data_IF_465702471412
#
_entry.id   IF_465702471412
#
_cell.length_a   1.000
_cell.length_b   1.000
_cell.length_c   1.000
_cell.angle_alpha   90.00
_cell.angle_beta   90.00
_cell.angle_gamma   90.00
#
_symmetry.space_group_name_H-M   'P 1'
#
loop_
_entity.id
_entity.type
_entity.pdbx_description
1 polymer ?
#
# COMPACT_ATOMS: atom_id res chain seq x y z
N UNK A 1 40.64 8.98 24.67
CA UNK A 1 39.49 8.87 24.42
C UNK A 1 38.65 9.99 24.10
N UNK A 2 38.86 10.35 22.58
CA UNK A 2 38.18 11.28 21.90
C UNK A 2 36.45 11.08 21.72
N UNK A 3 35.83 11.44 21.85
CA UNK A 3 34.46 11.19 20.96
C UNK A 3 34.28 11.63 19.85
N UNK A 4 33.61 10.96 18.87
CA UNK A 4 33.28 10.83 17.76
C UNK A 4 31.86 11.82 17.92
N UNK A 5 32.28 12.89 17.65
CA UNK A 5 31.06 14.21 17.01
C UNK A 5 30.70 13.68 15.71
N UNK A 6 29.41 12.90 15.65
CA UNK A 6 29.15 12.24 14.68
C UNK A 6 28.35 13.62 13.86
N UNK A 7 28.27 14.20 12.86
CA UNK A 7 27.65 15.32 12.26
C UNK A 7 26.52 14.81 12.29
N UNK A 8 25.15 15.66 12.32
CA UNK A 8 24.20 15.14 12.37
C UNK A 8 23.26 14.98 10.56
N UNK A 9 24.42 15.45 10.37
CA UNK A 9 24.38 15.60 8.55
C UNK A 9 24.55 13.95 7.60
N UNK A 10 25.65 13.70 8.94
CA UNK A 10 26.12 12.47 7.75
C UNK A 10 25.37 10.75 8.73
N UNK A 11 24.31 11.09 9.56
CA UNK A 11 23.03 10.24 9.43
C UNK A 11 22.16 10.35 8.84
N UNK A 12 21.98 11.26 7.39
CA UNK A 12 20.36 11.45 6.90
C UNK A 12 20.84 10.32 6.28
N UNK A 13 19.96 8.99 6.35
CA UNK A 13 20.15 8.07 5.14
C UNK A 13 19.33 8.34 4.53
N UNK A 14 19.75 7.72 3.11
CA UNK A 14 19.31 7.90 2.06
C UNK A 14 17.84 7.53 1.90
N UNK A 15 16.77 8.52 2.24
CA UNK A 15 15.84 8.32 2.60
C UNK A 15 15.69 9.19 1.01
N UNK A 16 14.15 8.99 0.40
CA UNK A 16 14.35 9.70 -1.29
C UNK A 16 14.13 10.94 -0.69
N UNK A 17 14.09 12.19 -1.64
CA UNK A 17 13.63 13.29 -1.04
C UNK A 17 12.09 13.90 -0.79
N UNK A 18 11.04 12.89 -1.15
CA UNK A 18 9.83 12.94 -0.77
C UNK A 18 9.35 12.49 0.67
N UNK A 19 10.46 11.57 1.07
CA UNK A 19 10.46 11.30 2.78
C UNK A 19 11.23 12.38 3.65
N UNK A 20 11.89 13.42 3.42
CA UNK A 20 12.15 14.37 3.91
C UNK A 20 10.76 15.11 4.18
N UNK A 21 11.00 15.53 5.70
CA UNK A 21 9.56 16.24 6.31
C UNK A 21 9.33 17.77 5.61
N UNK A 22 7.83 17.84 5.24
CA UNK A 22 7.43 19.37 4.84
C UNK A 22 5.65 19.42 4.72
N UNK A 23 5.56 18.29 3.42
CA UNK A 23 3.78 17.69 2.79
C UNK A 23 3.43 17.27 3.90
N UNK A 24 1.70 17.89 3.25
CA UNK A 24 0.48 17.75 4.01
C UNK A 24 0.30 16.10 3.79
N UNK A 25 -0.34 15.33 4.64
CA UNK A 25 -1.04 14.18 4.98
C UNK A 25 -1.72 13.80 3.02
N UNK A 26 -2.29 14.80 2.33
CA UNK A 26 -2.64 14.69 1.12
C UNK A 26 -1.50 14.30 -0.32
N UNK A 27 -0.37 15.16 0.48
CA UNK A 27 0.92 15.67 -0.60
C UNK A 27 1.30 14.07 -0.60
N UNK A 28 1.76 13.37 0.24
CA UNK A 28 2.34 12.49 1.02
C UNK A 28 1.36 11.30 0.08
N UNK A 29 -0.01 11.12 0.69
CA UNK A 29 -0.39 9.91 -0.32
C UNK A 29 -0.51 10.05 -1.13
N UNK A 30 -0.47 11.13 -2.71
CA UNK A 30 -0.08 11.30 -3.80
C UNK A 30 0.64 10.69 -4.78
N UNK A 31 2.00 11.24 -3.52
CA UNK A 31 3.09 10.53 -3.91
C UNK A 31 3.49 9.15 -3.68
N UNK A 32 3.01 8.82 -2.74
CA UNK A 32 3.13 7.30 -2.21
C UNK A 32 2.80 6.57 -3.71
N UNK A 33 1.54 7.04 -3.55
CA UNK A 33 0.47 6.37 -4.58
C UNK A 33 0.92 6.12 -5.96
N UNK A 34 1.82 6.96 -6.60
CA UNK A 34 2.38 7.56 -7.19
C UNK A 34 3.60 6.76 -7.90
N UNK A 35 4.15 6.79 -6.62
CA UNK A 35 5.55 5.60 -6.84
C UNK A 35 5.17 3.98 -6.78
N UNK A 36 4.31 3.59 -5.79
CA UNK A 36 3.84 2.46 -6.31
C UNK A 36 2.82 2.24 -7.75
N UNK A 37 2.20 2.93 -8.57
CA UNK A 37 1.94 2.33 -9.37
C UNK A 37 3.10 2.47 -10.82
N UNK A 38 4.08 3.68 -10.31
CA UNK A 38 5.43 3.24 -11.21
C UNK A 38 6.22 1.88 -11.10
N UNK A 39 6.47 1.69 -9.91
CA UNK A 39 7.28 0.82 -9.42
C UNK A 39 6.02 -0.47 -9.76
N UNK A 40 5.25 -1.04 -9.95
CA UNK A 40 4.82 -1.81 -10.22
C UNK A 40 4.30 -1.70 -11.84
N UNK A 41 4.26 -1.06 -12.44
CA UNK A 41 4.42 -1.15 -14.38
C UNK A 41 5.66 -1.53 -14.44
N UNK A 42 6.79 -0.67 -13.75
CA UNK A 42 8.19 -1.27 -13.91
C UNK A 42 8.61 -2.86 -13.79
N UNK A 43 7.81 -3.44 -13.20
CA UNK A 43 7.46 -4.77 -12.70
C UNK A 43 8.70 -4.74 -11.20
N UNK A 44 8.85 -3.83 -10.23
CA UNK A 44 9.75 -3.59 -9.29
C UNK A 44 8.64 -3.86 -8.21
N UNK A 45 8.27 -5.35 -7.56
CA UNK A 45 7.41 -5.46 -6.95
C UNK A 45 7.62 -5.48 -5.41
N UNK A 46 8.97 -5.57 -4.84
CA UNK A 46 9.34 -5.05 -3.74
C UNK A 46 9.13 -3.52 -3.07
N UNK A 47 9.86 -2.66 -4.23
CA UNK A 47 9.47 -1.39 -4.31
C UNK A 47 8.18 -0.74 -4.45
N UNK A 48 7.34 -1.31 -4.80
CA UNK A 48 5.68 -1.14 -5.29
C UNK A 48 5.43 -1.69 -4.21
N UNK A 49 5.56 -2.82 -3.26
CA UNK A 49 4.59 -2.77 -2.15
C UNK A 49 5.17 -2.39 -0.65
N UNK A 50 6.49 -1.74 -1.09
CA UNK A 50 6.98 -0.93 -0.36
C UNK A 50 6.14 0.57 0.39
N UNK A 51 6.07 0.89 -0.90
CA UNK A 51 5.04 2.02 -1.26
C UNK A 51 3.64 1.60 -1.06
N UNK A 52 2.85 1.10 -1.70
CA UNK A 52 1.75 0.49 -1.41
C UNK A 52 1.04 0.12 0.78
N UNK A 53 2.45 -0.59 0.89
CA UNK A 53 2.30 -0.40 2.34
C UNK A 53 1.78 0.94 3.16
N UNK A 54 2.91 1.93 2.80
CA UNK A 54 2.67 3.14 3.81
C UNK A 54 1.75 3.85 2.65
N UNK A 55 1.12 3.52 1.76
CA UNK A 55 -0.19 3.85 1.55
C UNK A 55 -1.40 3.58 2.18
N UNK A 56 -1.15 2.47 2.97
CA UNK A 56 -2.22 1.77 3.79
C UNK A 56 -2.02 2.19 5.01
N UNK A 57 -0.43 2.68 5.51
CA UNK A 57 -0.40 2.41 7.04
C UNK A 57 -0.45 4.34 7.52
N UNK A 58 -0.51 5.47 6.25
CA UNK A 58 -0.67 6.93 6.54
C UNK A 58 -1.60 7.53 6.17
N UNK A 59 -2.70 6.56 6.01
CA UNK A 59 -4.01 7.47 5.48
C UNK A 59 -4.98 6.93 6.74
N UNK A 60 -5.46 8.59 6.96
CA UNK A 60 -7.22 8.86 7.40
C UNK A 60 -8.20 7.51 6.95
N UNK A 61 -8.53 7.05 8.22
CA UNK A 61 -9.61 5.63 7.74
C UNK A 61 -10.31 6.12 7.14
N UNK A 62 -10.88 7.00 6.70
CA UNK A 62 -12.09 7.01 5.44
C UNK A 62 -11.41 6.85 4.21
N UNK A 63 -10.27 7.29 3.60
CA UNK A 63 -9.42 6.86 2.61
C UNK A 63 -8.66 5.42 2.40
N UNK A 64 -8.26 4.76 3.39
CA UNK A 64 -7.38 4.10 3.73
C UNK A 64 -8.07 2.67 2.68
N UNK A 65 -9.44 2.46 2.70
CA UNK A 65 -10.46 0.95 2.23
C UNK A 65 -9.78 1.52 0.32
N UNK A 66 -9.39 3.04 -0.52
CA UNK A 66 -9.31 3.06 -1.33
C UNK A 66 -7.88 2.25 -1.96
N UNK A 67 -6.92 2.48 -0.61
CA UNK A 67 -5.64 1.91 -1.03
C UNK A 67 -5.40 0.69 -0.40
N UNK A 68 -5.85 0.54 0.76
CA UNK A 68 -6.32 -1.07 0.82
C UNK A 68 -6.64 -2.34 -1.07
N UNK A 69 -7.62 -1.73 -1.29
CA UNK A 69 -8.39 -1.69 -2.69
C UNK A 69 -7.38 -2.10 -3.74
N UNK A 70 -6.65 -0.54 -3.86
CA UNK A 70 -5.34 -0.92 -4.86
C UNK A 70 -3.91 -1.96 -4.29
N UNK A 71 -3.77 -2.13 -3.28
CA UNK A 71 -2.72 -3.14 -2.23
C UNK A 71 -3.20 -4.46 -3.13
N UNK A 72 -4.50 -4.50 -2.81
CA UNK A 72 -5.39 -6.12 -3.33
C UNK A 72 -5.19 -6.50 -4.77
N UNK A 73 -4.96 -5.44 -5.44
CA UNK A 73 -5.23 -5.96 -6.71
C UNK A 73 -3.94 -6.01 -7.51
N UNK A 74 -2.75 -5.51 -6.85
CA UNK A 74 -1.71 -5.50 -6.59
C UNK A 74 -0.64 -6.96 -6.40
N UNK A 75 -1.58 -7.51 -5.09
CA UNK A 75 -1.64 -8.55 -4.44
C UNK A 75 -1.28 -9.60 -5.39
N UNK A 76 -2.99 -9.95 -6.32
CA UNK A 76 -3.17 -10.41 -7.03
C UNK A 76 -2.42 -10.61 -8.57
N UNK A 77 -2.14 -9.45 -9.14
CA UNK A 77 -1.25 -9.64 -10.15
C UNK A 77 0.52 -10.18 -9.97
N UNK A 78 0.94 -10.02 -8.65
CA UNK A 78 1.98 -10.98 -8.64
C UNK A 78 1.60 -12.18 -7.77
N UNK A 79 0.44 -13.15 -7.84
CA UNK A 79 0.29 -14.56 -7.23
C UNK A 79 0.10 -14.58 -5.53
N UNK A 80 -0.12 -13.16 -5.23
CA UNK A 80 -0.68 -13.01 -3.87
C UNK A 80 -1.74 -13.12 -3.42
N UNK A 81 -3.07 -14.06 -3.65
CA UNK A 81 -4.41 -13.75 -3.32
C UNK A 81 -4.52 -14.05 -2.26
N UNK A 82 -4.12 -14.79 -1.06
CA UNK A 82 -4.48 -14.51 0.04
C UNK A 82 -4.15 -13.37 0.56
N UNK A 83 -2.59 -12.55 0.80
CA UNK A 83 -3.03 -11.22 0.80
C UNK A 83 -3.68 -9.80 0.19
N UNK A 84 -4.28 -10.47 -0.84
CA UNK A 84 -5.17 -9.75 -2.02
C UNK A 84 -6.81 -9.88 -1.01
N UNK A 85 -6.85 -11.20 -0.44
CA UNK A 85 -8.38 -11.14 0.09
C UNK A 85 -8.36 -10.56 1.55
N UNK A 86 -7.18 -10.59 1.55
CA UNK A 86 -7.47 -10.30 3.53
C UNK A 86 -7.51 -8.36 3.52
N UNK A 87 -6.36 -7.75 2.31
CA UNK A 87 -6.73 -6.25 2.21
C UNK A 87 -8.24 -5.90 1.58
N UNK A 88 -9.19 -6.70 0.79
CA UNK A 88 -10.40 -6.99 0.22
C UNK A 88 -11.27 -6.46 1.98
N UNK A 89 -10.95 -7.16 2.60
CA UNK A 89 -11.44 -7.81 4.10
C UNK A 89 -11.02 -6.80 4.68
N UNK A 90 -9.87 -6.30 4.67
CA UNK A 90 -9.81 -4.99 5.58
C UNK A 90 -10.74 -3.51 4.98
N UNK A 91 -10.55 -3.75 3.57
CA UNK A 91 -11.06 -2.85 3.07
C UNK A 91 -12.82 -2.64 3.27
N UNK A 92 -13.29 -3.85 3.44
CA UNK A 92 -15.12 -4.16 3.72
C UNK A 92 -14.76 -3.87 5.43
N UNK A 93 -14.07 -3.82 6.07
CA UNK A 93 -14.88 -3.00 7.76
C UNK A 93 -15.03 -1.68 7.81
N UNK A 94 -14.52 -0.73 6.45
CA UNK A 94 -14.09 -0.01 6.58
C UNK A 94 -15.69 0.69 5.28
N UNK A 95 -15.46 0.40 4.94
CA UNK A 95 -16.43 0.69 3.80
C UNK A 95 -17.30 -0.86 3.19
N UNK A 96 -18.09 -1.18 3.77
CA UNK A 96 -18.87 -2.79 3.54
C UNK A 96 -19.85 -2.35 2.67
N UNK A 97 -20.64 -1.21 2.58
CA UNK A 97 -21.72 -0.32 1.14
C UNK A 97 -21.00 -0.49 -0.06
N UNK A 98 -19.36 -0.26 -0.13
CA UNK A 98 -18.50 -0.14 -1.50
C UNK A 98 -18.71 -1.11 -2.33
N UNK A 99 -19.75 -0.81 -3.52
CA UNK A 99 -19.24 -1.77 -4.80
C UNK A 99 -17.85 -2.30 -5.26
N UNK A 100 -16.72 -1.35 -4.95
CA UNK A 100 -15.63 -1.13 -5.54
C UNK A 100 -15.13 -2.53 -4.47
N UNK A 101 -15.23 -2.77 -3.35
CA UNK A 101 -15.17 -3.36 -1.88
C UNK A 101 -15.52 -5.12 -2.49
N UNK A 102 -16.78 -4.97 -2.76
CA UNK A 102 -17.09 -6.27 -2.75
C UNK A 102 -16.82 -6.91 -4.42
N UNK A 103 -17.01 -5.83 -5.07
CA UNK A 103 -16.11 -6.57 -6.64
C UNK A 103 -14.95 -6.97 -6.36
N UNK A 104 -14.13 -6.30 -5.73
CA UNK A 104 -12.88 -6.79 -4.89
C UNK A 104 -12.46 -7.93 -4.60
N UNK A 105 -13.49 -8.01 -3.42
CA UNK A 105 -13.34 -9.84 -2.84
C UNK A 105 -13.79 -10.51 -3.53
N UNK A 106 -14.95 -10.42 -4.67
CA UNK A 106 -15.31 -11.38 -5.24
C UNK A 106 -14.07 -11.88 -6.76
N UNK A 107 -13.23 -10.72 -6.82
CA UNK A 107 -12.26 -11.21 -7.81
C UNK A 107 -11.12 -11.51 -6.99
N UNK A 108 -10.78 -11.52 -5.21
CA UNK A 108 -10.05 -12.37 -5.19
C UNK A 108 -10.73 -13.73 -4.68
N UNK A 109 -11.97 -14.37 -4.05
CA UNK A 109 -12.35 -15.66 -4.28
C UNK A 109 -12.31 -16.36 -5.56
N UNK A 110 -12.76 -16.03 -6.97
CA UNK A 110 -12.31 -16.29 -8.12
C UNK A 110 -10.59 -17.00 -8.06
N UNK A 111 -9.98 -15.63 -7.84
CA UNK A 111 -8.42 -16.04 -7.18
C UNK A 111 -7.70 -17.20 -6.89
N UNK A 112 -8.21 -17.30 -5.51
CA UNK A 112 -8.38 -18.47 -4.59
C UNK A 112 -8.56 -19.44 -5.00
N UNK A 113 -9.80 -19.83 -5.93
CA UNK A 113 -10.63 -20.83 -6.22
C UNK A 113 -11.62 -21.33 -4.80
N UNK A 114 -11.79 -20.32 -4.08
CA UNK A 114 -12.69 -20.60 -2.97
C UNK A 114 -13.80 -20.35 -3.62
N UNK A 115 -14.06 -21.87 -4.35
CA UNK A 115 -15.83 -21.59 -4.53
C UNK A 115 -16.78 -21.39 -3.16
N UNK A 116 -17.31 -20.94 -2.98
CA UNK A 116 -18.55 -20.73 -2.47
C UNK A 116 -19.82 -21.99 -2.12
N UNK A 117 -18.82 -22.89 -1.25
CA UNK A 117 -19.86 -23.84 -0.99
C UNK A 117 -20.84 -23.34 -0.01
N UNK A 118 -22.44 -22.81 -0.24
CA UNK A 118 -23.62 -22.50 0.32
C UNK A 118 -24.20 -23.70 0.32
#
# INVERSE_FOLDING_TARGET
MSDIQLDPSVIVLKLPPWDINGWSSQERRSVYRNWALRYAQTRNFTVAMHYFDKCTHDMDNNKTFAALCMRSKFNREIAQPQEALEDSKKAATIASGSALVNLQIADCMISTGLRTTS
#
